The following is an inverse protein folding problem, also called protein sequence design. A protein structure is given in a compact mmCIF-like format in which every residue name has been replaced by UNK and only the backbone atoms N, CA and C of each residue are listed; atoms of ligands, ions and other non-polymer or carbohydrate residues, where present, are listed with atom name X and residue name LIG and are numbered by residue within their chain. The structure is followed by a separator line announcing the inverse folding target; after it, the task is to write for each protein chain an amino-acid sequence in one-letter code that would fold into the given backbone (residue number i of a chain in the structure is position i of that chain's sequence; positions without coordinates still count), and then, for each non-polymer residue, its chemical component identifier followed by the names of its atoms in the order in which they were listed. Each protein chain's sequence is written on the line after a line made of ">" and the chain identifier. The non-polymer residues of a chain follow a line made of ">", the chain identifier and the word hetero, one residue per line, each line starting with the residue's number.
data_IF_773715963395
#
_entry.id   IF_773715963395
#
_cell.length_a   1.000
_cell.length_b   1.000
_cell.length_c   1.000
_cell.angle_alpha   90.00
_cell.angle_beta   90.00
_cell.angle_gamma   90.00
#
_symmetry.space_group_name_H-M   'P 1'
#
loop_
_entity.id
_entity.type
_entity.pdbx_description
1 polymer ?
#
# COMPACT_ATOMS: atom_id res chain seq x y z
N UNK A 1 31.54 1.24 -4.74
CA UNK A 1 30.55 1.52 -4.99
C UNK A 1 29.89 -0.10 -5.38
N UNK A 2 28.83 -0.85 -5.17
CA UNK A 2 28.88 -1.96 -5.65
C UNK A 2 27.60 -1.32 -6.15
N UNK A 3 27.36 -0.96 -7.07
CA UNK A 3 25.93 -0.28 -8.38
C UNK A 3 24.88 -2.09 -7.80
N UNK A 4 23.81 -1.80 -6.88
CA UNK A 4 23.09 -2.54 -7.18
C UNK A 4 22.36 -2.53 -8.80
N UNK A 5 22.54 -3.16 -9.29
CA UNK A 5 21.51 -3.02 -10.90
C UNK A 5 20.29 -3.47 -10.28
N UNK A 6 19.23 -2.48 -10.56
CA UNK A 6 18.12 -2.72 -10.66
C UNK A 6 17.63 -4.04 -11.81
N UNK A 7 17.69 -5.35 -11.65
CA UNK A 7 17.11 -5.81 -12.31
C UNK A 7 15.57 -5.95 -13.07
N UNK A 8 15.82 -5.39 -14.61
CA UNK A 8 14.67 -4.65 -15.23
C UNK A 8 14.17 -6.58 -16.08
N UNK A 9 13.70 -6.84 -15.61
CA UNK A 9 13.05 -7.86 -16.58
C UNK A 9 11.98 -7.58 -18.07
N UNK A 10 12.41 -7.78 -19.06
CA UNK A 10 11.71 -7.33 -20.28
C UNK A 10 10.47 -8.28 -20.43
N UNK A 11 9.19 -8.36 -20.21
CA UNK A 11 8.32 -9.28 -20.59
C UNK A 11 7.25 -8.56 -21.40
N UNK A 12 7.15 -9.18 -22.87
CA UNK A 12 6.21 -8.79 -23.93
C UNK A 12 5.26 -8.94 -23.58
N UNK A 13 4.93 -9.62 -22.41
CA UNK A 13 3.66 -10.34 -22.08
C UNK A 13 2.36 -9.06 -20.98
N UNK A 14 3.66 -8.51 -20.40
CA UNK A 14 3.28 -7.54 -19.58
C UNK A 14 2.92 -6.36 -20.22
N UNK A 15 2.44 -5.18 -19.48
CA UNK A 15 1.88 -3.88 -19.78
C UNK A 15 2.98 -3.00 -20.26
N UNK A 16 3.78 -2.84 -19.07
CA UNK A 16 5.03 -1.96 -18.96
C UNK A 16 6.17 -2.87 -18.36
N UNK A 17 7.24 -2.23 -18.48
CA UNK A 17 8.39 -2.69 -17.77
C UNK A 17 9.13 -1.86 -16.71
N UNK A 18 9.09 -2.44 -15.45
CA UNK A 18 9.19 -1.62 -14.68
C UNK A 18 9.99 -2.37 -13.36
N UNK A 19 11.10 -1.68 -12.72
CA UNK A 19 11.97 -2.03 -11.55
C UNK A 19 10.78 -2.88 -10.15
N UNK A 20 10.02 -2.25 -10.09
CA UNK A 20 8.81 -2.64 -8.92
C UNK A 20 8.25 -4.27 -9.26
N UNK A 21 8.92 -4.85 -8.03
CA UNK A 21 8.89 -6.31 -8.05
C UNK A 21 6.57 -6.46 -7.95
N UNK A 22 6.46 -5.67 -7.01
CA UNK A 22 4.92 -5.78 -6.53
C UNK A 22 4.14 -5.89 -7.98
N UNK A 23 4.32 -4.68 -8.28
CA UNK A 23 3.33 -4.10 -9.79
C UNK A 23 3.72 -5.27 -11.57
N UNK A 24 5.38 -5.88 -11.04
CA UNK A 24 5.64 -7.02 -12.03
C UNK A 24 4.84 -8.38 -11.66
N UNK A 25 4.66 -8.24 -10.22
CA UNK A 25 3.73 -9.73 -9.66
C UNK A 25 2.22 -9.74 -9.93
N UNK A 26 1.59 -8.46 -9.93
CA UNK A 26 0.20 -8.12 -10.85
C UNK A 26 0.17 -8.20 -12.22
N UNK A 27 1.13 -8.20 -12.58
CA UNK A 27 1.43 -8.03 -14.13
C UNK A 27 1.17 -10.00 -14.25
N UNK A 28 1.89 -10.05 -13.85
CA UNK A 28 2.27 -11.82 -14.22
C UNK A 28 1.32 -12.51 -13.19
N UNK A 29 0.46 -12.20 -12.29
CA UNK A 29 -1.05 -13.18 -11.92
C UNK A 29 -1.78 -13.07 -13.22
N UNK A 30 -1.86 -11.66 -13.85
CA UNK A 30 -3.17 -11.73 -14.91
C UNK A 30 -2.48 -12.33 -16.45
N UNK A 31 -1.34 -12.55 -16.67
CA UNK A 31 -1.05 -13.37 -17.52
C UNK A 31 -1.11 -15.19 -17.15
N UNK A 32 -1.20 -15.10 -15.96
CA UNK A 32 -1.45 -16.56 -15.89
C UNK A 32 -2.83 -17.16 -15.70
N UNK A 33 -3.76 -16.03 -15.59
CA UNK A 33 -5.29 -16.19 -15.59
C UNK A 33 -5.73 -16.49 -16.84
N UNK A 34 -6.79 -17.38 -17.16
CA UNK A 34 -7.32 -18.01 -18.30
C UNK A 34 -8.53 -17.24 -18.45
N UNK A 35 -8.92 -16.84 -19.82
CA UNK A 35 -10.17 -15.81 -19.58
C UNK A 35 -11.68 -15.93 -18.65
N UNK A 36 -11.65 -15.03 -18.54
CA UNK A 36 -12.94 -15.33 -17.20
C UNK A 36 -11.96 -15.98 -15.81
N UNK A 37 -10.99 -16.01 -15.63
CA UNK A 37 -10.50 -15.99 -14.48
C UNK A 37 -10.42 -15.70 -13.75
N UNK A 38 -10.46 -16.07 -12.38
CA UNK A 38 -10.23 -14.79 -11.27
C UNK A 38 -9.12 -14.71 -10.26
N UNK A 39 -8.62 -13.78 -9.57
CA UNK A 39 -7.69 -13.61 -8.62
C UNK A 39 -7.97 -12.62 -7.53
N UNK A 40 -7.39 -12.93 -6.38
CA UNK A 40 -7.87 -12.67 -5.04
C UNK A 40 -6.18 -12.37 -4.79
N UNK A 41 -5.42 -11.14 -4.51
CA UNK A 41 -4.21 -11.11 -4.31
C UNK A 41 -3.58 -10.14 -3.45
N UNK A 42 -2.90 -10.16 -2.50
CA UNK A 42 -2.14 -9.41 -1.76
C UNK A 42 -1.13 -8.38 -2.10
N UNK A 43 -1.54 -7.05 -1.82
CA UNK A 43 -0.28 -6.42 -2.29
C UNK A 43 -0.79 -5.14 -1.42
N UNK A 44 1.00 -4.41 -1.38
CA UNK A 44 0.97 -3.29 -0.74
C UNK A 44 0.35 -1.56 -1.03
N UNK A 45 0.59 -1.06 -0.15
CA UNK A 45 -0.33 0.15 -0.86
C UNK A 45 0.21 1.12 -1.93
N UNK A 46 1.76 0.98 -1.57
CA UNK A 46 2.99 1.69 -3.42
C UNK A 46 1.84 1.05 -4.80
N UNK A 47 0.83 -0.27 -4.36
CA UNK A 47 0.54 -1.07 -6.06
C UNK A 47 -0.56 0.04 -6.36
N UNK A 48 -0.99 0.34 -5.32
CA UNK A 48 -2.56 1.52 -5.48
C UNK A 48 -2.45 2.64 -5.97
N UNK A 49 -1.17 3.36 -5.70
CA UNK A 49 -0.83 4.83 -6.22
C UNK A 49 0.83 5.28 -6.55
N UNK A 50 1.30 4.05 -6.61
CA UNK A 50 2.92 4.36 -7.80
C UNK A 50 2.10 4.91 -8.91
N UNK A 51 3.25 5.96 -9.32
CA UNK A 51 3.10 7.03 -10.17
C UNK A 51 3.67 5.99 -11.60
N UNK A 52 4.05 6.64 -12.89
CA UNK A 52 4.19 6.49 -14.09
C UNK A 52 4.01 4.59 -14.18
N UNK A 53 5.05 3.49 -14.40
CA UNK A 53 4.45 2.28 -14.56
C UNK A 53 3.52 2.28 -13.78
N UNK A 54 3.40 2.31 -12.65
CA UNK A 54 1.93 2.12 -11.20
C UNK A 54 0.63 2.72 -11.87
N UNK A 55 0.57 3.51 -12.36
CA UNK A 55 -0.31 3.95 -13.55
C UNK A 55 -1.24 3.83 -14.26
N UNK A 56 0.06 3.41 -15.01
CA UNK A 56 -0.32 2.24 -16.15
C UNK A 56 -1.44 1.09 -16.02
N UNK A 57 -0.39 0.17 -15.35
CA UNK A 57 -0.47 -0.95 -14.80
C UNK A 57 -2.33 -0.54 -14.28
N UNK A 58 -2.43 0.22 -13.33
CA UNK A 58 -3.62 0.18 -13.10
C UNK A 58 -5.07 0.51 -13.99
N UNK A 59 -4.42 1.37 -14.91
CA UNK A 59 -5.48 1.60 -16.00
C UNK A 59 -5.46 0.42 -16.77
N UNK A 60 -4.84 -0.01 -17.06
CA UNK A 60 -4.87 -1.40 -18.17
C UNK A 60 -5.75 -2.30 -16.82
N UNK A 61 -5.30 -2.52 -16.04
CA UNK A 61 -5.96 -3.47 -14.96
C UNK A 61 -7.42 -2.53 -14.66
N UNK A 62 -7.72 -2.00 -14.78
CA UNK A 62 -9.44 -1.34 -14.60
C UNK A 62 -10.08 -1.82 -16.06
N UNK A 63 -9.27 -1.20 -17.01
CA UNK A 63 -9.60 -1.90 -18.59
C UNK A 63 -10.02 -3.23 -18.94
N UNK A 64 -9.02 -3.90 -18.86
CA UNK A 64 -9.09 -5.59 -19.14
C UNK A 64 -9.50 -6.25 -17.89
N UNK A 65 -9.73 -6.03 -16.88
CA UNK A 65 -10.18 -6.61 -15.43
C UNK A 65 -11.52 -5.83 -15.31
N UNK A 66 -12.16 -6.59 -14.70
CA UNK A 66 -13.13 -6.79 -13.76
C UNK A 66 -12.62 -6.40 -12.21
N UNK A 67 -12.04 -5.27 -12.26
CA UNK A 67 -11.66 -5.20 -10.41
C UNK A 67 -13.06 -4.59 -9.66
N UNK A 68 -13.30 -5.77 -8.89
CA UNK A 68 -14.20 -5.50 -8.86
C UNK A 68 -14.44 -5.21 -6.77
N UNK A 69 -13.70 -5.38 -6.31
CA UNK A 69 -13.25 -5.15 -4.89
C UNK A 69 -11.98 -4.93 -4.33
N UNK A 70 -11.53 -4.04 -3.47
CA UNK A 70 -10.63 -3.58 -2.82
C UNK A 70 -10.75 -3.70 -1.31
N UNK A 71 -10.02 -4.83 -0.59
CA UNK A 71 -10.29 -4.67 0.95
C UNK A 71 -8.97 -4.21 1.22
N UNK A 72 -9.00 -3.14 2.18
CA UNK A 72 -8.27 -2.63 2.95
C UNK A 72 -7.82 -3.31 4.57
N UNK A 73 -6.29 -4.01 4.14
CA UNK A 73 -6.53 -4.80 5.75
C UNK A 73 -5.63 -3.97 6.70
N UNK A 74 -5.80 -4.34 8.01
CA UNK A 74 -5.37 -4.09 9.07
C UNK A 74 -3.33 -3.59 9.26
N UNK A 75 -3.71 -2.69 10.02
CA UNK A 75 -2.04 -2.47 10.05
C UNK A 75 -1.50 -3.92 11.54
N UNK A 76 -0.57 -4.03 11.80
CA UNK A 76 0.29 -5.10 12.55
C UNK A 76 -0.39 -6.55 12.21
N UNK A 77 -0.08 -6.90 10.90
CA UNK A 77 -1.01 -8.50 10.75
C UNK A 77 0.11 -9.00 9.98
N UNK A 78 1.52 -8.33 9.74
CA UNK A 78 2.65 -8.83 8.82
C UNK A 78 3.77 -8.96 9.32
N UNK A 79 4.58 -9.84 9.87
CA UNK A 79 5.95 -9.85 10.81
C UNK A 79 6.78 -8.70 10.72
N UNK A 80 6.86 -8.15 9.32
CA UNK A 80 7.18 -6.56 9.09
C UNK A 80 6.03 -5.66 9.43
N UNK A 81 6.33 -5.28 10.60
CA UNK A 81 5.43 -4.14 10.77
C UNK A 81 5.77 -2.74 10.36
N UNK A 82 4.70 -2.08 10.16
CA UNK A 82 4.54 -0.76 9.57
C UNK A 82 3.46 -1.17 7.77
N UNK A 83 4.09 -2.35 7.40
CA UNK A 83 3.28 -2.84 6.25
C UNK A 83 1.69 -2.61 6.09
N UNK A 84 1.11 -1.87 5.26
CA UNK A 84 0.18 -1.13 4.90
C UNK A 84 -0.22 -2.39 3.69
N UNK A 85 -1.20 -3.18 3.75
CA UNK A 85 -1.71 -4.00 2.68
C UNK A 85 -3.22 -3.98 2.32
N UNK A 86 -3.41 -4.58 1.22
CA UNK A 86 -4.35 -4.52 0.43
C UNK A 86 -5.09 -5.99 -0.27
N UNK A 87 -6.13 -6.59 -0.24
CA UNK A 87 -6.51 -7.85 -1.26
C UNK A 87 -7.22 -7.15 -2.16
N UNK A 88 -7.17 -6.92 -3.40
CA UNK A 88 -7.24 -6.78 -4.84
C UNK A 88 -7.83 -8.03 -5.22
N UNK A 89 -9.42 -8.29 -6.04
CA UNK A 89 -10.39 -9.23 -6.12
C UNK A 89 -10.32 -8.36 -7.59
N UNK A 90 -9.96 -9.42 -8.52
CA UNK A 90 -10.27 -8.77 -10.21
C UNK A 90 -10.48 -10.44 -11.12
N UNK A 91 -11.47 -9.81 -11.79
CA UNK A 91 -11.55 -11.48 -12.77
C UNK A 91 -10.89 -10.60 -14.11
N UNK A 92 -10.43 -11.42 -14.49
CA UNK A 92 -9.46 -11.66 -16.55
C UNK A 92 -10.84 -11.69 -17.37
N UNK A 93 -10.79 -10.74 -18.07
CA UNK A 93 -11.97 -10.47 -19.22
C UNK A 93 -11.56 -9.87 -20.37
N UNK A 94 -12.21 -10.57 -21.88
CA UNK A 94 -11.69 -10.41 -22.91
C UNK A 94 -11.73 -9.50 -23.61
N UNK A 95 -11.13 -8.93 -24.72
CA UNK A 95 -10.75 -8.15 -25.28
C UNK A 95 -12.10 -7.17 -25.40
N UNK A 96 -12.02 -5.44 -25.05
CA UNK A 96 -12.93 -4.90 -25.19
C UNK A 96 -12.60 -3.77 -25.41
N UNK A 97 -13.61 -2.94 -26.24
CA UNK A 97 -13.04 -1.32 -26.79
C UNK A 97 -13.50 -0.51 -25.02
N UNK A 98 -14.61 -0.87 -24.26
CA UNK A 98 -14.82 -0.18 -23.19
C UNK A 98 -14.51 -0.81 -21.78
N UNK A 99 -14.03 -0.26 -21.36
CA UNK A 99 -13.87 -1.02 -19.86
C UNK A 99 -14.51 -2.06 -18.69
N UNK A 100 -14.01 -3.05 -19.24
CA UNK A 100 -14.63 -3.86 -17.53
C UNK A 100 -15.12 -3.45 -16.23
N UNK A 101 -14.02 -2.49 -15.58
CA UNK A 101 -14.35 -2.80 -14.14
C UNK A 101 -15.51 -1.34 -14.31
N UNK A 102 -16.81 -1.80 -13.94
CA UNK A 102 -17.78 -0.65 -14.00
C UNK A 102 -17.64 0.23 -12.65
N UNK A 103 -17.20 -0.75 -11.52
CA UNK A 103 -17.66 -0.08 -10.27
C UNK A 103 -16.31 -0.49 -9.04
N UNK A 104 -15.83 -0.40 -8.85
CA UNK A 104 -14.87 -0.90 -7.50
C UNK A 104 -15.61 -1.03 -5.95
N UNK A 105 -15.36 -2.02 -5.72
CA UNK A 105 -15.89 -1.71 -4.08
C UNK A 105 -15.12 -1.95 -3.00
N UNK A 106 -15.21 -1.14 -2.14
CA UNK A 106 -13.96 -0.77 -1.32
C UNK A 106 -14.57 -1.00 0.25
N UNK A 107 -14.01 -2.15 1.04
CA UNK A 107 -14.03 -2.24 2.56
C UNK A 107 -12.56 -1.84 3.03
N UNK A 108 -13.13 -1.27 4.42
CA UNK A 108 -12.12 -0.75 5.13
C UNK A 108 -11.71 -1.30 6.68
N UNK A 109 -11.21 -2.00 6.44
CA UNK A 109 -11.22 -2.54 7.61
C UNK A 109 -9.35 -2.44 8.64
N UNK A 110 -8.91 -1.14 8.17
CA UNK A 110 -8.41 -0.31 8.43
C UNK A 110 -7.84 0.37 9.39
N UNK A 111 -9.05 1.52 9.31
CA UNK A 111 -9.09 2.94 9.69
C UNK A 111 -9.88 2.76 11.39
N UNK A 112 -9.05 2.85 12.38
CA UNK A 112 -9.49 2.43 13.97
C UNK A 112 -9.58 1.43 14.28
N UNK A 113 -8.79 0.31 13.65
CA UNK A 113 -8.80 -0.93 13.80
C UNK A 113 -7.84 -1.57 14.42
N UNK A 114 -7.52 -2.02 15.70
CA UNK A 114 -6.00 -2.39 16.18
C UNK A 114 -5.96 -3.88 16.11
N UNK A 115 -5.37 -4.53 15.67
CA UNK A 115 -4.73 -6.15 14.88
C UNK A 115 -3.27 -6.12 15.95
N UNK A 116 -3.23 -7.17 16.77
CA UNK A 116 -1.72 -7.36 16.75
C UNK A 116 -1.25 -8.56 16.96
N UNK A 117 -0.40 -9.35 16.32
CA UNK A 117 0.06 -10.32 15.79
C UNK A 117 0.01 -11.59 17.55
N UNK A 118 0.31 -10.75 18.92
CA UNK A 118 0.12 -11.56 19.90
C UNK A 118 -0.96 -11.98 21.44
N UNK A 119 -1.50 -10.13 21.29
CA UNK A 119 -2.47 -9.27 21.74
C UNK A 119 -3.66 -9.54 21.46
N UNK A 120 -4.28 -9.32 20.26
CA UNK A 120 -5.06 -9.17 19.46
C UNK A 120 -4.73 -9.65 17.97
N UNK A 121 -4.88 -10.75 17.85
CA UNK A 121 -4.79 -11.38 16.13
C UNK A 121 -5.82 -11.54 15.64
N UNK A 122 -6.11 -11.10 14.36
CA UNK A 122 -6.93 -11.35 13.49
C UNK A 122 -7.45 -12.84 13.09
N UNK A 123 -8.62 -12.85 13.55
CA UNK A 123 -9.49 -13.90 13.44
C UNK A 123 -10.58 -14.06 12.47
N UNK A 124 -11.03 -15.27 11.81
CA UNK A 124 -11.97 -15.11 10.75
C UNK A 124 -12.68 -14.35 11.12
N UNK A 125 -13.80 -14.52 12.29
CA UNK A 125 -14.98 -13.49 12.48
C UNK A 125 -15.17 -11.86 12.37
N UNK A 126 -13.88 -11.69 12.11
CA UNK A 126 -13.53 -9.57 11.76
C UNK A 126 -13.45 -10.10 10.76
N UNK A 127 -13.64 -10.96 9.98
CA UNK A 127 -13.99 -10.84 8.15
C UNK A 127 -15.27 -11.08 7.68
N UNK A 128 -16.13 -11.25 8.99
CA UNK A 128 -17.49 -11.64 8.39
C UNK A 128 -18.54 -11.00 7.60
N UNK A 129 -18.42 -9.65 8.46
CA UNK A 129 -18.82 -8.59 7.87
C UNK A 129 -18.77 -8.38 6.33
N UNK A 130 -17.27 -8.23 6.29
CA UNK A 130 -16.64 -8.24 4.97
C UNK A 130 -17.40 -9.51 3.77
N UNK A 131 -17.06 -10.53 4.10
CA UNK A 131 -17.60 -11.80 3.16
C UNK A 131 -18.88 -11.96 3.02
N UNK A 132 -19.98 -11.23 3.96
CA UNK A 132 -21.35 -10.81 3.82
C UNK A 132 -21.47 -9.91 2.94
N UNK A 133 -20.89 -8.85 2.60
CA UNK A 133 -20.81 -7.61 2.20
C UNK A 133 -20.26 -7.73 0.75
N UNK A 134 -19.08 -9.09 0.81
CA UNK A 134 -18.74 -9.15 -0.52
C UNK A 134 -19.84 -9.69 -1.51
N UNK A 135 -20.40 -10.59 -0.81
CA UNK A 135 -21.96 -11.12 -1.48
C UNK A 135 -21.62 -12.22 -2.89
N UNK A 136 -20.51 -13.61 -2.37
CA UNK A 136 -19.68 -14.33 -3.06
C UNK A 136 -21.00 -14.49 -4.49
N UNK A 137 -21.88 -14.81 -3.47
CA UNK A 137 -23.02 -15.68 -4.46
C UNK A 137 -24.05 -14.65 -5.48
N UNK A 138 -24.27 -13.65 -4.84
CA UNK A 138 -24.65 -12.15 -5.92
C UNK A 138 -23.72 -10.67 -6.26
N UNK A 139 -22.80 -10.63 -6.47
CA UNK A 139 -22.10 -9.36 -6.50
C UNK A 139 -23.26 -8.30 -6.74
N UNK A 140 -23.90 -8.51 -7.47
CA UNK A 140 -25.18 -7.40 -8.56
C UNK A 140 -25.77 -7.18 -6.95
N UNK A 141 -25.86 -7.86 -6.27
CA UNK A 141 -27.16 -6.97 -5.18
C UNK A 141 -26.46 -6.43 -3.97
N UNK A 142 -24.69 -6.29 -3.55
CA UNK A 142 -24.21 -5.25 -3.21
C UNK A 142 -24.91 -4.33 -2.90
N UNK A 143 -24.89 -3.90 -1.85
CA UNK A 143 -25.44 -2.32 -0.97
C UNK A 143 -24.47 -1.72 -0.22
N UNK A 144 -24.04 -0.40 -0.76
CA UNK A 144 -23.05 0.48 0.61
C UNK A 144 -23.49 0.27 1.77
N UNK A 145 -22.50 -0.09 2.94
CA UNK A 145 -22.94 0.33 4.14
C UNK A 145 -22.51 1.73 4.73
N UNK A 146 -22.11 2.92 3.75
CA UNK A 146 -21.62 3.82 3.44
C UNK A 146 -22.57 5.04 2.75
N UNK A 147 -23.15 6.08 3.55
CA UNK A 147 -24.18 7.17 3.23
C UNK A 147 -23.15 8.07 3.93
N UNK A 148 -23.24 9.62 2.59
CA UNK A 148 -22.63 10.55 3.48
C UNK A 148 -23.92 11.56 4.07
N UNK A 149 -25.01 11.48 4.07
CA UNK A 149 -26.30 11.85 5.45
C UNK A 149 -26.22 10.80 6.46
N UNK A 150 -26.52 9.92 6.11
CA UNK A 150 -27.22 8.95 7.52
C UNK A 150 -26.04 7.56 8.62
N UNK A 151 -24.71 7.20 7.42
CA UNK A 151 -24.05 6.58 7.93
C UNK A 151 -22.42 6.89 6.92
N UNK A 152 -22.06 8.30 8.13
CA UNK A 152 -20.65 8.56 7.33
C UNK A 152 -19.41 7.64 7.41
N UNK A 153 -19.62 6.91 8.48
CA UNK A 153 -18.73 5.94 9.09
C UNK A 153 -18.59 4.50 8.21
N UNK A 154 -19.25 4.58 7.42
CA UNK A 154 -19.89 2.80 6.85
C UNK A 154 -18.55 2.85 6.18
N UNK A 155 -18.31 1.26 6.64
CA UNK A 155 -16.95 0.50 6.04
C UNK A 155 -16.90 0.16 4.54
N UNK A 156 -18.21 0.03 3.88
CA UNK A 156 -18.30 -0.45 2.33
C UNK A 156 -19.00 0.48 1.78
N UNK A 157 -17.88 1.26 0.74
CA UNK A 157 -18.17 1.67 -0.39
C UNK A 157 -18.16 1.65 -1.86
N UNK A 158 -18.98 1.84 -2.51
CA UNK A 158 -18.53 1.82 -4.31
C UNK A 158 -18.57 3.11 -4.49
N UNK A 159 -17.34 2.88 -5.70
CA UNK A 159 -16.48 4.09 -6.76
C UNK A 159 -16.79 3.76 -8.22
N UNK A 160 -17.64 4.63 -9.04
CA UNK A 160 -17.72 4.27 -10.37
C UNK A 160 -16.60 4.35 -10.95
N UNK A 161 -16.60 3.83 -12.28
CA UNK A 161 -14.88 3.68 -13.00
C UNK A 161 -14.51 5.18 -13.40
N UNK A 162 -15.28 5.59 -13.69
CA UNK A 162 -15.26 7.59 -14.22
C UNK A 162 -14.36 8.06 -13.05
N UNK A 163 -15.10 7.43 -11.86
CA UNK A 163 -14.08 8.27 -10.85
C UNK A 163 -12.74 8.21 -10.45
N UNK A 164 -12.57 6.52 -11.16
CA UNK A 164 -11.22 5.89 -10.23
C UNK A 164 -10.29 6.43 -11.01
N UNK A 165 -10.89 6.62 -12.73
CA UNK A 165 -9.52 6.99 -13.09
C UNK A 165 -9.26 8.65 -13.57
N UNK A 166 -10.05 8.91 -13.55
CA UNK A 166 -10.24 11.15 -13.22
C UNK A 166 -9.16 11.14 -11.63
N UNK A 167 -9.20 10.39 -10.72
CA UNK A 167 -8.03 10.46 -9.61
C UNK A 167 -6.54 10.87 -10.48
N UNK A 168 -5.71 11.75 -9.35
CA UNK A 168 -4.38 11.39 -10.10
C UNK A 168 -3.88 10.16 -9.75
N UNK A 169 -3.01 10.18 -10.99
CA UNK A 169 -2.30 9.08 -11.26
C UNK A 169 -3.22 7.84 -11.50
N UNK A 170 -4.40 7.45 -11.60
CA UNK A 170 -5.57 6.82 -11.42
C UNK A 170 -5.47 6.19 -9.81
N UNK A 171 -4.91 6.65 -8.98
CA UNK A 171 -4.78 6.40 -7.62
C UNK A 171 -6.31 5.50 -6.66
N UNK A 172 -5.75 4.13 -6.62
CA UNK A 172 -6.94 3.21 -5.83
C UNK A 172 -6.40 3.38 -4.26
N UNK A 173 -5.83 4.24 -3.85
CA UNK A 173 -5.45 4.48 -2.77
C UNK A 173 -6.64 5.44 -1.62
N UNK A 174 -7.70 5.00 -1.79
CA UNK A 174 -9.13 5.40 -1.21
C UNK A 174 -9.34 5.70 0.11
N UNK A 175 -9.41 6.21 1.24
CA UNK A 175 -9.94 6.30 2.31
C UNK A 175 -10.92 7.23 2.48
N UNK A 176 -12.21 7.43 3.42
CA UNK A 176 -12.95 8.52 3.74
C UNK A 176 -13.15 8.68 5.27
N UNK A 177 -12.90 7.06 5.66
CA UNK A 177 -13.00 7.56 7.28
C UNK A 177 -11.86 8.36 7.90
N UNK A 178 -11.59 8.91 8.92
CA UNK A 178 -10.90 9.91 9.73
C UNK A 178 -10.20 9.08 10.37
N UNK A 179 -8.82 9.18 10.68
CA UNK A 179 -8.01 8.17 11.95
C UNK A 179 -8.57 8.86 13.46
N UNK A 180 -8.82 8.26 14.08
CA UNK A 180 -9.06 8.84 15.45
C UNK A 180 -7.53 9.01 16.19
N UNK A 181 -6.26 8.56 15.97
CA UNK A 181 -5.59 8.95 15.92
C UNK A 181 -4.40 10.44 15.46
N UNK A 182 -5.13 10.47 14.53
CA UNK A 182 -5.29 11.80 13.02
C UNK A 182 -5.40 12.80 13.63
N UNK A 183 -6.04 13.39 14.58
CA UNK A 183 -7.40 13.88 15.34
C UNK A 183 -6.37 14.30 16.97
N UNK A 184 -5.62 13.70 16.98
CA UNK A 184 -4.40 13.87 17.77
C UNK A 184 -3.12 15.11 17.48
N UNK A 185 -2.69 14.56 16.05
CA UNK A 185 -1.98 14.86 15.43
C UNK A 185 -2.32 16.18 14.93
N UNK A 186 -3.57 16.87 15.17
CA UNK A 186 -3.69 18.13 14.85
C UNK A 186 -3.12 19.23 15.97
N UNK A 187 -2.03 18.17 16.56
CA UNK A 187 -1.50 19.35 17.91
C UNK A 187 0.80 18.83 17.37
N UNK A 188 0.79 18.23 16.04
CA UNK A 188 1.84 18.14 15.64
C UNK A 188 2.51 19.70 15.14
N UNK A 189 3.78 19.92 15.11
CA UNK A 189 4.35 20.84 14.83
C UNK A 189 4.17 20.98 13.27
N UNK A 190 4.19 22.45 12.65
CA UNK A 190 4.35 22.69 11.33
C UNK A 190 5.33 22.18 10.70
N UNK A 191 5.47 21.24 9.37
CA UNK A 191 6.68 20.65 8.97
C UNK A 191 7.74 21.09 8.46
N UNK A 192 7.94 22.55 9.38
CA UNK A 192 8.85 23.04 8.44
C UNK A 192 9.87 23.01 10.41
N UNK A 193 8.93 22.85 11.20
CA UNK A 193 9.50 22.89 12.70
C UNK A 193 10.13 21.18 13.17
N UNK A 194 9.14 20.44 12.48
CA UNK A 194 9.67 19.04 12.36
C UNK A 194 10.91 18.98 11.66
N UNK A 195 11.29 19.59 10.59
CA UNK A 195 12.51 19.15 9.49
C UNK A 195 13.48 20.06 10.35
N UNK A 196 13.17 20.90 11.11
CA UNK A 196 14.19 22.06 11.89
C UNK A 196 15.08 20.81 13.05
N UNK A 197 13.49 20.63 13.76
CA UNK A 197 13.93 19.46 14.77
C UNK A 197 15.09 18.60 14.15
N UNK A 198 14.33 17.46 13.22
CA UNK A 198 15.13 16.46 12.76
C UNK A 198 16.45 17.22 12.06
N UNK A 199 16.86 18.27 11.94
CA UNK A 199 18.11 18.49 11.43
C UNK A 199 18.91 18.66 12.65
N UNK A 200 18.17 19.41 14.00
CA UNK A 200 19.15 19.89 15.04
C UNK A 200 19.57 18.24 15.48
N UNK A 201 18.55 17.67 15.42
CA UNK A 201 19.10 15.90 16.17
C UNK A 201 20.00 15.60 15.28
N UNK A 202 19.74 15.52 14.04
CA UNK A 202 21.06 14.63 13.36
C UNK A 202 22.54 15.34 13.15
N UNK A 203 22.27 16.57 13.68
CA UNK A 203 23.58 17.27 14.16
C UNK A 203 24.51 16.71 15.11
N UNK A 204 23.38 17.03 16.31
CA UNK A 204 23.83 16.21 17.10
C UNK A 204 24.27 14.84 17.30
N UNK A 205 23.81 14.33 17.04
CA UNK A 205 24.09 13.08 16.37
C UNK A 205 25.54 12.48 15.27
N UNK A 206 25.39 13.31 14.44
CA UNK A 206 26.81 13.25 14.00
C UNK A 206 27.82 13.77 14.75
N UNK A 207 28.05 14.79 15.93
CA UNK A 207 29.07 15.56 16.55
C UNK A 207 29.32 14.17 17.33
N UNK A 208 28.35 13.64 17.95
CA UNK A 208 28.73 12.29 18.78
C UNK A 208 29.94 11.12 18.12
N UNK A 209 29.30 10.93 17.10
CA UNK A 209 29.98 10.64 15.88
C UNK A 209 31.42 10.55 15.47
N UNK A 210 31.52 12.08 15.67
CA UNK A 210 33.31 12.83 15.44
C UNK A 210 33.36 12.67 16.50
N UNK A 211 33.05 12.70 17.94
CA UNK A 211 33.99 12.30 19.11
C UNK A 211 34.05 11.22 19.37
N UNK A 212 33.30 10.28 19.34
CA UNK A 212 33.68 8.44 19.35
C UNK A 212 34.97 8.44 18.13
N UNK A 213 34.60 8.84 16.92
CA UNK A 213 35.38 8.92 15.63
C UNK A 213 37.09 9.28 15.99
N UNK A 214 37.39 10.41 16.44
CA UNK A 214 38.16 11.62 17.28
C UNK A 214 39.26 10.28 18.54
N UNK A 215 38.22 9.85 19.13
CA UNK A 215 38.89 9.16 20.85
C UNK A 215 39.57 7.65 19.99
N UNK A 216 39.08 7.10 18.94
CA UNK A 216 39.62 5.91 18.38
C UNK A 216 40.75 5.89 17.45
N UNK A 217 40.44 7.82 16.88
CA UNK A 217 41.79 7.40 16.38
C UNK A 217 42.96 8.01 16.99
N UNK A 218 42.84 8.83 17.90
CA UNK A 218 44.08 9.00 19.50
C UNK A 218 44.45 7.97 19.97
N UNK A 219 43.69 6.22 20.12
CA UNK A 219 44.02 5.18 20.34
C UNK A 219 45.03 4.56 19.38
N UNK A 220 44.80 4.51 18.08
CA UNK A 220 45.61 4.27 17.28
C UNK A 220 47.24 4.98 16.75
N UNK A 221 46.96 6.14 17.37
CA UNK A 221 48.33 6.76 17.45
C UNK A 221 49.63 6.57 18.66
N UNK A 222 48.97 5.78 20.08
CA UNK A 222 49.60 5.49 21.27
C UNK A 222 50.36 4.38 21.38
N UNK A 223 50.36 3.56 20.52
CA UNK A 223 51.16 2.08 20.27
C UNK A 223 52.43 2.09 20.33
N UNK A 224 52.95 2.99 19.80
CA UNK A 224 55.05 2.48 19.27
C UNK A 224 55.66 3.63 20.64
N UNK A 225 55.56 3.16 21.22
CA UNK A 225 56.96 4.12 22.24
C UNK A 225 56.82 3.04 23.83
N UNK A 226 57.63 1.82 23.61
CA UNK A 226 58.02 1.68 24.31
C UNK A 226 58.94 0.50 24.58
N UNK A 227 60.39 1.22 24.83
CA UNK A 227 61.81 0.33 25.86
C UNK A 227 62.93 -0.53 24.25
N UNK A 228 63.94 0.46 24.44
CA UNK A 228 65.17 0.07 24.47
C UNK A 228 65.52 -1.71 24.17
#
# INVERSE_FOLDING_TARGET
>A
KISREKDIVERPDFWVTTSNKQLNFVQHVKTLLKQNGRAAVVVPDNVLFEGGAGETIRRKLLHECDVHTLLRLPTGLFYAQGVKANVLFFDKKPASETPWTKKLWIYDLRTNRHFTLKTNPLKREDLDEFVRLYNPDNRHARKATWTEKRNPQGRWRAYDYKDLVARDKASLDIFWLKDDSLSESENLPAPEIIAQEIIEDMEAALEQFREIAEDLGTEASGGEDVTT
#
